data_IF_826543433927
#
_entry.id   IF_826543433927
#
_cell.length_a   1.000
_cell.length_b   1.000
_cell.length_c   1.000
_cell.angle_alpha   90.00
_cell.angle_beta   90.00
_cell.angle_gamma   90.00
#
_symmetry.space_group_name_H-M   'P 1'
#
loop_
_entity.id
_entity.type
_entity.pdbx_description
1 polymer ?
#
# COMPACT_ATOMS: atom_id res chain seq x y z
N UNK A 1 55.97 -7.24 7.65
CA UNK A 1 57.07 -7.69 6.72
C UNK A 1 56.36 -8.89 6.50
N UNK A 2 56.11 -8.17 4.94
CA UNK A 2 55.02 -9.20 4.05
C UNK A 2 56.47 -9.75 3.02
N UNK A 3 56.43 -11.20 1.98
CA UNK A 3 57.33 -11.53 1.43
C UNK A 3 56.77 -11.59 -0.11
N UNK A 4 58.21 -10.88 -0.82
CA UNK A 4 58.07 -10.36 -2.40
C UNK A 4 57.70 -11.43 -3.18
N UNK A 5 57.14 -10.61 -4.19
CA UNK A 5 56.41 -11.05 -5.32
C UNK A 5 56.91 -11.08 -6.25
N UNK A 6 57.42 -12.60 -7.30
CA UNK A 6 58.35 -13.25 -8.42
C UNK A 6 57.91 -12.42 -9.59
N UNK A 7 58.29 -11.94 -10.57
CA UNK A 7 58.55 -10.95 -11.40
C UNK A 7 58.84 -11.91 -12.60
N UNK A 8 58.27 -12.93 -13.25
CA UNK A 8 58.41 -14.00 -14.24
C UNK A 8 56.47 -14.50 -14.69
N UNK A 9 56.10 -13.61 -15.02
CA UNK A 9 54.78 -14.16 -15.67
C UNK A 9 53.85 -12.53 -16.41
N UNK A 10 54.69 -12.30 -17.18
CA UNK A 10 54.40 -11.32 -18.30
C UNK A 10 54.21 -12.13 -19.39
N UNK A 11 53.02 -12.32 -20.10
CA UNK A 11 53.07 -13.16 -21.46
C UNK A 11 51.95 -12.84 -22.17
N UNK A 12 52.23 -11.76 -23.25
CA UNK A 12 52.09 -10.83 -24.47
C UNK A 12 50.76 -11.08 -24.28
N UNK A 13 50.45 -9.59 -24.87
CA UNK A 13 49.25 -8.79 -25.90
C UNK A 13 49.05 -9.28 -26.94
N UNK A 14 48.08 -9.35 -27.58
CA UNK A 14 47.69 -9.73 -28.79
C UNK A 14 46.49 -8.47 -29.22
N UNK A 15 46.63 -8.30 -30.47
CA UNK A 15 46.06 -6.88 -30.62
C UNK A 15 44.72 -7.37 -31.30
N UNK A 16 43.50 -6.68 -31.07
CA UNK A 16 42.57 -6.76 -31.86
C UNK A 16 42.17 -5.53 -32.04
N UNK A 17 41.91 -4.87 -33.25
CA UNK A 17 41.59 -3.95 -34.26
C UNK A 17 40.03 -3.84 -34.10
N UNK A 18 39.49 -2.48 -34.11
CA UNK A 18 38.15 -2.20 -34.79
C UNK A 18 38.02 -2.23 -36.18
N UNK A 19 37.38 -2.68 -36.95
CA UNK A 19 37.06 -2.23 -38.58
C UNK A 19 36.11 -1.31 -38.22
N UNK A 20 36.91 -0.11 -38.93
CA UNK A 20 35.83 1.10 -39.58
C UNK A 20 35.58 1.30 -41.22
N UNK A 21 33.85 1.10 -41.11
CA UNK A 21 33.22 1.91 -42.15
C UNK A 21 33.16 2.58 -42.44
N UNK A 22 33.72 3.30 -43.21
CA UNK A 22 33.29 4.70 -43.96
C UNK A 22 33.20 5.27 -45.13
N UNK A 23 31.94 5.80 -45.52
CA UNK A 23 31.53 6.65 -46.64
C UNK A 23 30.53 6.09 -47.17
N UNK A 24 29.48 7.05 -47.63
CA UNK A 24 29.27 8.63 -48.04
C UNK A 24 28.67 9.59 -47.10
N UNK A 25 28.21 10.88 -47.82
CA UNK A 25 27.40 12.23 -48.01
C UNK A 25 26.81 12.12 -49.11
N UNK A 26 25.95 12.42 -48.87
CA UNK A 26 24.23 13.21 -49.41
C UNK A 26 23.59 14.15 -48.68
N UNK A 27 23.58 15.95 -48.67
CA UNK A 27 22.83 16.69 -48.11
C UNK A 27 21.62 16.56 -48.77
N UNK A 28 20.73 17.58 -48.50
CA UNK A 28 19.57 18.21 -48.50
C UNK A 28 18.24 17.14 -48.27
N UNK A 29 17.11 17.79 -47.71
CA UNK A 29 16.52 19.53 -47.15
C UNK A 29 15.12 19.24 -46.29
N UNK A 30 14.73 20.16 -45.82
CA UNK A 30 13.40 20.53 -45.32
C UNK A 30 12.00 19.53 -45.10
N UNK A 31 11.48 20.02 -44.01
CA UNK A 31 10.18 19.83 -43.66
C UNK A 31 9.14 20.74 -44.61
N UNK A 32 7.96 19.74 -45.03
CA UNK A 32 7.02 21.10 -44.48
C UNK A 32 5.66 19.84 -43.79
N UNK A 33 4.92 20.88 -42.66
CA UNK A 33 3.37 20.83 -42.71
C UNK A 33 2.89 22.02 -43.16
N UNK A 34 1.28 22.05 -43.21
CA UNK A 34 0.09 21.26 -43.60
C UNK A 34 -0.88 22.01 -44.39
N UNK A 35 -1.67 21.34 -45.36
CA UNK A 35 -2.63 22.16 -46.34
C UNK A 35 -3.36 21.09 -46.22
N UNK A 36 -5.01 21.18 -45.41
CA UNK A 36 -6.18 21.52 -45.92
C UNK A 36 -7.30 20.88 -46.81
N UNK A 37 -8.73 20.35 -46.50
CA UNK A 37 -9.78 19.65 -47.27
C UNK A 37 -10.19 20.41 -48.27
N UNK A 38 -10.92 20.43 -49.41
CA UNK A 38 -12.12 19.88 -48.74
C UNK A 38 -13.33 18.96 -49.54
N UNK A 39 -14.54 18.53 -48.93
CA UNK A 39 -15.95 18.49 -49.16
C UNK A 39 -16.22 17.32 -50.43
N UNK A 40 -17.39 17.17 -50.01
CA UNK A 40 -18.41 16.16 -51.09
C UNK A 40 -18.34 15.53 -51.36
N UNK A 41 -19.79 13.56 -50.73
CA UNK A 41 -21.13 13.92 -50.72
C UNK A 41 -21.64 12.84 -51.89
N UNK A 42 -22.19 12.09 -51.05
CA UNK A 42 -23.54 11.24 -51.57
C UNK A 42 -23.78 10.75 -53.07
N UNK A 43 -24.88 9.49 -52.86
CA UNK A 43 -25.65 8.88 -53.79
C UNK A 43 -25.19 7.72 -54.42
N UNK A 44 -25.58 6.35 -54.55
CA UNK A 44 -27.23 5.98 -54.99
C UNK A 44 -26.18 5.81 -56.64
N UNK A 45 -26.83 4.90 -57.43
CA UNK A 45 -27.99 3.40 -57.02
C UNK A 45 -27.66 3.04 -58.11
N UNK A 46 -28.16 1.12 -58.21
CA UNK A 46 -28.75 0.31 -58.63
C UNK A 46 -28.14 0.06 -60.18
N UNK A 47 -28.14 -1.44 -60.79
CA UNK A 47 -29.43 -2.54 -60.57
C UNK A 47 -28.97 -3.73 -61.61
N UNK A 48 -29.75 -4.39 -61.55
CA UNK A 48 -29.98 -5.48 -62.68
C UNK A 48 -29.12 -6.72 -62.76
N UNK A 49 -29.34 -8.11 -63.14
CA UNK A 49 -30.99 -8.95 -63.13
C UNK A 49 -30.33 -10.13 -63.30
N UNK A 50 -31.83 -11.25 -63.06
CA UNK A 50 -32.15 -11.68 -63.39
C UNK A 50 -32.19 -13.29 -62.99
N UNK A 51 -32.85 -14.01 -62.89
CA UNK A 51 -34.14 -15.16 -62.95
C UNK A 51 -33.25 -16.49 -63.85
N UNK A 52 -33.98 -17.61 -63.17
CA UNK A 52 -35.04 -18.51 -62.60
C UNK A 52 -35.05 -19.70 -62.27
N UNK A 53 -35.58 -19.89 -61.06
CA UNK A 53 -36.88 -21.09 -61.19
C UNK A 53 -36.55 -22.23 -61.58
N UNK A 54 -37.28 -23.22 -60.82
CA UNK A 54 -38.15 -24.32 -60.43
C UNK A 54 -37.76 -25.10 -58.89
N UNK A 55 -38.95 -25.56 -58.57
CA UNK A 55 -40.19 -25.50 -58.83
C UNK A 55 -40.71 -27.17 -57.46
N UNK A 56 -41.27 -27.24 -57.07
CA UNK A 56 -42.25 -28.25 -56.22
C UNK A 56 -41.26 -28.52 -55.31
N UNK A 57 -42.62 -28.46 -53.93
CA UNK A 57 -44.20 -28.56 -53.96
C UNK A 57 -43.70 -30.20 -52.62
N UNK A 58 -44.52 -30.42 -51.91
CA UNK A 58 -45.12 -29.64 -50.75
C UNK A 58 -45.68 -30.96 -49.64
N UNK A 59 -46.64 -30.66 -48.63
CA UNK A 59 -46.32 -30.46 -47.18
C UNK A 59 -46.93 -31.50 -45.97
N UNK A 60 -47.11 -30.88 -45.08
CA UNK A 60 -48.13 -30.80 -43.76
C UNK A 60 -47.68 -31.11 -42.89
N UNK A 61 -48.15 -30.22 -41.55
CA UNK A 61 -48.75 -30.90 -40.24
C UNK A 61 -47.75 -30.65 -39.40
N UNK A 62 -48.35 -29.92 -38.08
CA UNK A 62 -49.52 -29.49 -37.50
C UNK A 62 -48.81 -28.08 -36.25
N UNK A 63 -49.38 -27.08 -35.87
CA UNK A 63 -49.93 -26.37 -34.89
C UNK A 63 -49.79 -26.96 -33.20
N UNK A 64 -49.41 -26.77 -32.36
CA UNK A 64 -49.93 -24.93 -31.39
C UNK A 64 -49.24 -25.35 -29.90
N UNK A 65 -49.48 -24.43 -29.60
CA UNK A 65 -48.32 -23.31 -28.68
C UNK A 65 -49.28 -24.00 -26.70
N UNK A 66 -47.93 -23.79 -25.90
CA UNK A 66 -48.42 -23.53 -24.04
C UNK A 66 -47.45 -23.42 -23.70
N UNK A 67 -46.80 -23.33 -22.59
CA UNK A 67 -47.12 -22.17 -21.47
C UNK A 67 -46.06 -21.57 -20.42
N UNK A 68 -45.72 -20.27 -20.60
CA UNK A 68 -45.68 -19.66 -19.54
C UNK A 68 -46.37 -19.97 -18.02
N UNK A 69 -45.89 -19.67 -16.98
CA UNK A 69 -46.45 -18.99 -16.02
C UNK A 69 -45.38 -18.38 -15.49
N UNK A 70 -45.43 -16.77 -14.96
CA UNK A 70 -45.47 -16.07 -14.47
C UNK A 70 -45.62 -16.24 -12.75
N UNK A 71 -44.41 -16.04 -11.77
CA UNK A 71 -44.68 -15.30 -10.50
C UNK A 71 -43.13 -15.00 -9.72
N UNK A 72 -43.53 -13.87 -9.13
CA UNK A 72 -42.75 -13.47 -8.32
C UNK A 72 -43.57 -11.86 -7.75
N UNK A 73 -43.35 -11.11 -6.57
CA UNK A 73 -42.76 -12.03 -5.60
C UNK A 73 -43.29 -12.04 -4.24
N UNK A 74 -43.14 -12.16 -2.69
CA UNK A 74 -42.89 -11.83 -1.71
C UNK A 74 -41.51 -11.85 -0.78
N UNK A 75 -41.70 -10.21 -0.63
CA UNK A 75 -40.69 -10.20 0.54
C UNK A 75 -41.12 -10.72 2.16
N UNK A 76 -40.37 -11.09 2.75
CA UNK A 76 -40.06 -10.43 4.16
C UNK A 76 -39.17 -11.07 5.15
N UNK A 77 -38.91 -10.21 6.31
CA UNK A 77 -37.36 -10.27 6.63
C UNK A 77 -37.21 -11.14 7.66
N UNK A 78 -35.77 -11.79 7.51
CA UNK A 78 -35.45 -12.31 8.61
C UNK A 78 -34.46 -11.56 9.81
N UNK A 79 -34.95 -11.89 10.93
CA UNK A 79 -34.83 -11.02 12.21
C UNK A 79 -33.45 -10.95 12.51
N UNK A 80 -33.48 -10.47 13.33
CA UNK A 80 -31.88 -10.12 13.89
C UNK A 80 -31.84 -10.62 15.07
N UNK A 81 -30.77 -10.97 15.66
CA UNK A 81 -30.24 -11.07 16.81
C UNK A 81 -29.85 -10.33 17.49
N UNK A 82 -30.45 -9.75 18.48
CA UNK A 82 -29.87 -9.41 19.79
C UNK A 82 -29.08 -9.80 20.52
N UNK A 83 -27.94 -9.40 20.87
CA UNK A 83 -27.26 -9.99 22.49
C UNK A 83 -26.92 -8.97 23.45
N UNK A 84 -27.71 -9.56 23.93
CA UNK A 84 -28.04 -8.25 25.85
C UNK A 84 -27.08 -9.70 26.58
N UNK A 85 -25.88 -9.40 27.09
CA UNK A 85 -24.74 -9.43 28.17
C UNK A 85 -25.88 -9.72 29.45
N UNK A 86 -25.84 -10.68 30.09
CA UNK A 86 -26.48 -10.40 30.79
C UNK A 86 -25.53 -10.13 32.73
N UNK A 87 -26.57 -9.34 33.29
CA UNK A 87 -26.40 -8.86 34.51
C UNK A 87 -25.57 -10.26 35.56
N UNK A 88 -24.39 -10.40 36.21
CA UNK A 88 -24.25 -11.41 37.28
C UNK A 88 -23.20 -9.99 38.33
N UNK A 89 -23.81 -9.50 38.77
CA UNK A 89 -23.57 -9.14 40.18
C UNK A 89 -22.61 -9.83 40.79
N UNK A 90 -21.09 -9.44 41.49
CA UNK A 90 -20.35 -9.88 42.27
C UNK A 90 -20.12 -8.46 43.69
N UNK A 91 -20.41 -9.40 44.63
CA UNK A 91 -20.45 -8.23 46.09
C UNK A 91 -19.45 -7.36 46.17
N UNK A 92 -19.71 -5.85 46.60
CA UNK A 92 -18.82 -4.94 47.42
C UNK A 92 -18.08 -5.68 48.51
N UNK A 93 -16.82 -5.49 48.57
CA UNK A 93 -16.09 -5.35 50.17
C UNK A 93 -15.03 -4.02 49.64
N UNK A 94 -15.52 -3.06 50.83
CA UNK A 94 -14.95 -2.13 51.11
C UNK A 94 -13.79 -2.02 52.31
N UNK A 95 -12.62 -1.83 52.68
CA UNK A 95 -11.69 -1.43 53.02
C UNK A 95 -10.49 -0.22 53.29
N UNK A 96 -10.98 0.75 53.64
CA UNK A 96 -9.92 1.53 54.15
C UNK A 96 -8.50 1.18 54.40
N UNK A 97 -7.56 1.86 54.55
CA UNK A 97 -6.40 1.35 55.14
C UNK A 97 -6.54 2.58 56.20
N UNK A 98 -6.16 2.32 57.52
CA UNK A 98 -5.94 3.29 58.98
C UNK A 98 -4.44 3.92 58.83
N UNK A 99 -4.12 4.65 59.25
CA UNK A 99 -3.10 5.58 59.95
C UNK A 99 -2.82 4.99 61.57
N UNK A 100 -1.02 5.08 61.96
CA UNK A 100 -1.12 4.90 63.19
C UNK A 100 0.66 4.61 63.31
N UNK A 101 1.72 5.20 63.74
CA UNK A 101 2.16 5.89 64.36
C UNK A 101 3.19 4.82 65.22
N UNK A 102 4.42 5.10 65.13
CA UNK A 102 5.32 4.47 66.45
C UNK A 102 6.81 5.60 66.07
N UNK A 103 6.94 6.21 67.13
CA UNK A 103 8.31 7.05 67.72
C UNK A 103 9.60 5.84 68.09
N UNK A 104 10.54 6.24 68.16
CA UNK A 104 11.41 7.21 68.73
C UNK A 104 12.85 6.77 68.47
N UNK A 105 14.00 7.99 68.02
CA UNK A 105 15.40 7.60 68.18
C UNK A 105 15.97 8.40 67.39
N UNK A 106 17.28 8.88 68.27
CA UNK A 106 17.52 10.51 68.18
C UNK A 106 19.35 10.41 67.74
N UNK A 107 19.40 12.01 67.28
CA UNK A 107 20.75 12.44 67.31
C UNK A 107 21.89 12.21 66.56
N UNK A 108 22.30 12.83 65.67
CA UNK A 108 23.40 13.79 65.56
C UNK A 108 24.06 14.24 64.18
N UNK A 109 24.48 15.93 64.50
CA UNK A 109 24.95 16.87 63.65
C UNK A 109 25.79 16.17 62.29
N UNK A 110 25.66 17.36 61.47
CA UNK A 110 26.34 17.58 60.24
C UNK A 110 25.95 18.69 59.24
N UNK A 111 26.09 19.98 59.25
CA UNK A 111 26.00 20.05 57.94
C UNK A 111 27.13 20.85 57.28
N UNK A 112 27.22 20.49 55.86
CA UNK A 112 27.92 21.11 55.15
C UNK A 112 27.38 21.67 53.60
N UNK A 113 27.50 22.71 52.92
CA UNK A 113 27.11 23.97 52.34
C UNK A 113 26.59 23.74 51.07
N UNK A 114 26.07 25.40 51.02
CA UNK A 114 25.34 25.31 49.37
C UNK A 114 26.06 25.11 48.24
N UNK A 115 25.30 24.22 47.22
CA UNK A 115 25.87 24.33 45.87
C UNK A 115 24.08 24.42 44.89
N UNK A 116 24.40 25.30 44.26
CA UNK A 116 23.51 25.67 43.25
C UNK A 116 22.77 24.81 42.23
N UNK A 117 21.68 23.79 43.13
CA UNK A 117 20.88 22.90 41.92
C UNK A 117 20.33 24.12 41.27
N UNK A 118 20.51 24.21 40.30
CA UNK A 118 19.83 24.62 38.70
C UNK A 118 19.01 23.11 38.40
N UNK A 119 17.88 24.09 39.03
CA UNK A 119 16.71 22.86 38.81
C UNK A 119 16.50 23.25 37.45
N UNK A 120 17.16 22.20 36.71
CA UNK A 120 16.74 22.11 34.80
C UNK A 120 15.18 21.60 35.15
N UNK A 121 14.09 22.35 35.11
CA UNK A 121 12.99 21.71 34.79
C UNK A 121 13.08 21.32 33.56
N UNK A 122 12.32 20.13 33.88
CA UNK A 122 12.50 19.68 32.69
C UNK A 122 11.25 19.47 31.65
N UNK A 123 11.71 20.88 30.97
CA UNK A 123 10.18 21.54 30.20
C UNK A 123 10.22 20.41 28.96
N UNK A 124 8.99 19.76 29.73
CA UNK A 124 8.30 18.29 28.77
C UNK A 124 8.19 18.91 27.26
N UNK A 125 9.26 19.06 26.65
CA UNK A 125 8.81 19.74 24.58
C UNK A 125 7.32 18.69 24.70
N UNK A 126 6.84 19.80 25.09
CA UNK A 126 4.96 18.90 23.93
C UNK A 126 5.27 18.93 22.83
N UNK A 127 5.64 17.89 22.47
CA UNK A 127 5.78 17.23 21.15
C UNK A 127 4.39 17.50 20.49
N UNK A 128 4.90 18.59 19.43
CA UNK A 128 3.40 18.68 18.78
C UNK A 128 2.99 17.08 18.34
N UNK A 129 1.63 17.47 18.78
CA UNK A 129 0.78 15.82 17.96
C UNK A 129 0.99 16.35 16.55
N UNK A 130 1.62 14.75 15.94
CA UNK A 130 1.67 15.37 14.27
C UNK A 130 0.72 14.66 13.80
N UNK A 131 0.58 15.85 12.71
CA UNK A 131 -0.73 16.00 11.92
C UNK A 131 -0.85 14.70 10.76
N UNK A 132 -1.76 14.11 10.91
CA UNK A 132 -1.57 12.58 10.12
C UNK A 132 -2.61 13.25 8.92
N UNK A 133 -3.14 12.88 7.56
CA UNK A 133 -4.33 12.48 6.59
C UNK A 133 -3.81 11.33 6.33
N UNK A 134 -5.25 10.56 6.88
CA UNK A 134 -5.62 9.53 6.05
C UNK A 134 -6.51 9.89 4.25
N UNK A 135 -6.11 9.35 3.49
CA UNK A 135 -6.62 9.86 2.41
C UNK A 135 -7.53 9.13 1.67
N UNK A 136 -8.98 9.82 1.88
CA UNK A 136 -10.31 9.59 1.24
C UNK A 136 -9.84 9.61 -0.23
N UNK A 137 -10.83 8.25 -0.56
CA UNK A 137 -10.71 8.13 -1.59
C UNK A 137 -11.72 7.51 -2.10
N UNK A 138 -12.68 6.74 -1.22
CA UNK A 138 -13.70 6.29 -1.35
C UNK A 138 -13.09 4.88 -1.16
N UNK A 139 -12.26 4.68 -0.43
CA UNK A 139 -12.02 2.60 -0.47
C UNK A 139 -11.81 2.42 1.11
N UNK A 140 -12.61 1.48 1.44
CA UNK A 140 -12.01 0.41 2.92
C UNK A 140 -12.48 1.04 4.06
N UNK A 141 -11.44 0.74 5.24
CA UNK A 141 -12.30 0.50 6.40
C UNK A 141 -11.33 1.77 7.33
N UNK A 142 -11.60 2.84 6.91
CA UNK A 142 -10.24 4.13 6.97
C UNK A 142 -11.09 4.05 8.27
N UNK A 143 -12.01 3.74 9.18
CA UNK A 143 -11.79 4.51 10.38
C UNK A 143 -11.18 3.57 11.71
N UNK A 144 -11.11 2.55 11.27
CA UNK A 144 -9.66 1.64 12.50
C UNK A 144 -8.59 2.39 12.18
N UNK A 145 -8.22 2.35 11.03
CA UNK A 145 -6.67 3.29 11.00
C UNK A 145 -6.67 4.73 11.40
N UNK A 146 -8.00 5.53 11.02
CA UNK A 146 -8.29 7.00 12.32
C UNK A 146 -7.64 6.29 13.47
N UNK A 147 -8.57 5.89 13.98
CA UNK A 147 -8.83 5.58 15.58
C UNK A 147 -7.94 5.08 16.25
N UNK A 148 -6.86 4.43 15.50
CA UNK A 148 -5.38 3.67 16.08
C UNK A 148 -4.55 4.97 15.78
N UNK A 149 -4.17 6.01 14.94
CA UNK A 149 -3.61 7.38 14.69
C UNK A 149 -4.08 7.91 15.64
N UNK A 150 -4.90 8.21 16.33
CA UNK A 150 -5.57 9.19 17.02
C UNK A 150 -5.32 8.35 18.45
N UNK A 151 -5.35 7.37 18.86
CA UNK A 151 -4.73 6.66 20.34
C UNK A 151 -3.36 6.94 20.45
N UNK A 152 -2.39 6.50 19.40
CA UNK A 152 -1.04 6.65 19.40
C UNK A 152 -0.70 8.16 19.35
N UNK A 153 -1.98 9.50 19.56
CA UNK A 153 -1.36 10.91 19.54
C UNK A 153 -1.19 11.64 18.55
N UNK A 154 -1.90 11.07 17.73
CA UNK A 154 -1.67 11.79 16.16
C UNK A 154 -2.92 13.05 16.50
N UNK A 155 -2.71 13.74 15.21
CA UNK A 155 -4.08 14.83 15.07
C UNK A 155 -4.46 14.34 13.91
N UNK A 156 -5.72 13.70 13.54
CA UNK A 156 -6.10 13.00 12.02
C UNK A 156 -6.93 13.67 11.41
N UNK A 157 -7.39 13.77 10.29
CA UNK A 157 -8.04 14.27 9.23
C UNK A 157 -8.11 13.25 8.46
N UNK A 158 -9.06 12.95 7.84
CA UNK A 158 -9.75 12.17 7.19
C UNK A 158 -10.30 13.03 5.91
N UNK A 159 -9.80 13.04 4.70
CA UNK A 159 -10.13 13.98 3.62
C UNK A 159 -9.40 13.50 1.96
N UNK A 160 -10.16 13.99 1.27
CA UNK A 160 -9.00 14.16 0.07
C UNK A 160 -8.42 15.45 -0.24
N UNK A 161 -8.96 16.17 0.25
CA UNK A 161 -8.37 17.61 -0.03
C UNK A 161 -6.75 17.81 -0.49
N UNK A 162 -6.51 18.39 -1.30
CA UNK A 162 -4.83 17.86 -1.82
C UNK A 162 -4.57 19.03 -1.34
N UNK A 163 -4.65 20.24 -0.31
CA UNK A 163 -4.15 21.03 0.16
C UNK A 163 -3.87 20.54 1.51
N UNK A 164 -4.88 20.32 2.33
CA UNK A 164 -4.68 18.95 3.13
C UNK A 164 -3.47 18.11 3.43
N UNK A 165 -3.70 17.06 2.01
CA UNK A 165 -2.74 16.04 2.40
C UNK A 165 -1.51 16.42 1.60
N UNK A 166 -1.39 17.72 1.28
CA UNK A 166 0.39 18.41 1.12
C UNK A 166 0.54 19.21 2.31
N UNK A 167 0.16 19.58 3.26
CA UNK A 167 0.36 20.46 4.45
C UNK A 167 0.42 19.43 5.55
N UNK A 168 0.08 18.10 5.79
CA UNK A 168 0.37 17.24 6.71
C UNK A 168 1.62 16.53 7.25
N UNK A 169 2.46 16.28 8.08
CA UNK A 169 3.12 16.03 8.77
C UNK A 169 3.75 14.13 8.15
N UNK A 170 2.60 13.68 7.95
CA UNK A 170 2.41 12.20 7.39
C UNK A 170 1.11 11.82 6.30
N UNK A 171 0.98 11.42 5.44
CA UNK A 171 0.00 10.83 4.60
C UNK A 171 0.02 9.19 4.62
N UNK A 172 -1.12 9.32 5.27
CA UNK A 172 -1.77 7.58 5.26
C UNK A 172 -2.78 7.26 4.35
N UNK A 173 -1.92 6.13 2.77
CA UNK A 173 -3.04 5.50 1.94
C UNK A 173 -3.89 4.23 2.43
N UNK A 174 -4.62 4.23 3.07
CA UNK A 174 -5.74 3.13 3.33
C UNK A 174 -6.53 2.29 1.69
N UNK A 175 -5.97 0.90 1.93
CA UNK A 175 -7.05 0.57 0.84
C UNK A 175 -7.14 -0.95 0.66
N UNK A 176 -9.00 -0.93 0.91
CA UNK A 176 -8.82 -2.24 0.83
C UNK A 176 -10.56 -2.73 -0.37
N UNK A 177 -10.38 -4.08 -1.11
CA UNK A 177 -10.97 -4.64 -2.26
C UNK A 177 -9.96 -4.72 -3.28
N UNK A 178 -10.50 -4.71 -4.30
CA UNK A 178 -9.97 -4.78 -5.55
C UNK A 178 -9.01 -3.65 -6.20
N UNK A 179 -7.55 -3.85 -6.36
CA UNK A 179 -6.49 -2.94 -6.82
C UNK A 179 -6.61 -2.11 -7.62
N UNK A 180 -7.78 -2.35 -8.81
CA UNK A 180 -7.88 -1.28 -10.13
C UNK A 180 -9.11 -0.29 -9.29
N UNK A 181 -9.93 -0.74 -8.99
CA UNK A 181 -10.85 0.20 -7.98
C UNK A 181 -10.20 0.93 -6.98
N UNK A 182 -9.27 0.75 -6.44
CA UNK A 182 -8.33 1.42 -5.15
C UNK A 182 -7.45 2.68 -6.39
N UNK A 183 -6.41 1.89 -7.61
CA UNK A 183 -5.80 2.64 -8.40
C UNK A 183 -7.01 4.19 -9.17
N UNK A 184 -8.24 3.56 -9.58
CA UNK A 184 -9.33 4.76 -10.05
C UNK A 184 -9.64 5.43 -8.74
N UNK A 185 -10.15 5.02 -7.56
CA UNK A 185 -10.42 5.96 -6.84
C UNK A 185 -9.57 6.94 -6.32
N UNK A 186 -8.06 6.50 -6.32
CA UNK A 186 -6.47 7.12 -6.06
C UNK A 186 -6.65 8.75 -6.80
N UNK A 187 -6.71 8.16 -8.37
CA UNK A 187 -6.50 9.28 -9.59
C UNK A 187 -7.91 10.13 -9.46
N UNK A 188 -8.98 9.51 -9.47
CA UNK A 188 -10.12 10.76 -9.14
C UNK A 188 -9.78 11.65 -7.90
N UNK A 189 -8.29 11.57 -6.98
CA UNK A 189 -8.54 12.12 -5.95
C UNK A 189 -7.52 13.28 -6.18
N UNK A 190 -7.20 12.39 -7.45
CA UNK A 190 -5.01 13.16 -7.87
C UNK A 190 -4.02 12.83 -6.72
N UNK A 191 -4.36 11.09 -5.92
CA UNK A 191 -3.75 10.99 -5.74
C UNK A 191 -2.13 10.41 -5.61
N UNK A 192 -1.82 9.91 -7.41
CA UNK A 192 -0.63 9.69 -7.77
C UNK A 192 0.61 11.07 -7.36
N UNK A 193 -0.18 12.14 -8.08
CA UNK A 193 0.64 13.36 -7.97
C UNK A 193 1.17 13.71 -6.31
N UNK A 194 -0.27 13.87 -5.47
CA UNK A 194 0.03 14.23 -4.04
C UNK A 194 0.84 13.24 -3.18
N UNK A 195 0.95 11.88 -3.70
CA UNK A 195 2.16 10.53 -3.59
C UNK A 195 3.28 11.43 -3.53
N UNK A 196 3.72 11.69 -5.08
CA UNK A 196 4.84 11.69 -5.80
C UNK A 196 5.74 12.87 -5.45
N UNK A 197 4.53 14.09 -5.29
CA UNK A 197 4.86 15.39 -4.70
C UNK A 197 5.37 15.41 -3.15
N UNK A 198 4.93 14.29 -2.26
CA UNK A 198 5.24 14.50 -1.14
C UNK A 198 6.81 13.25 -0.87
N UNK A 199 6.85 12.28 -1.74
CA UNK A 199 7.72 11.85 -1.75
C UNK A 199 9.25 12.45 -2.40
N UNK A 200 8.76 13.15 -3.34
CA UNK A 200 10.36 14.40 -3.91
C UNK A 200 10.33 15.29 -2.55
N UNK A 201 10.06 15.36 -1.83
CA UNK A 201 10.04 16.59 -0.50
C UNK A 201 10.54 16.04 0.27
N UNK A 202 10.77 14.08 0.25
CA UNK A 202 11.37 13.37 1.96
C UNK A 202 10.24 13.45 2.41
N UNK A 203 8.60 13.38 2.01
CA UNK A 203 7.71 13.72 3.34
C UNK A 203 7.13 12.54 3.67
N UNK A 204 7.22 11.67 4.74
CA UNK A 204 6.33 10.37 5.02
C UNK A 204 4.85 9.86 4.25
N UNK A 205 4.87 9.01 3.52
CA UNK A 205 3.63 8.50 3.67
C UNK A 205 3.60 6.81 4.04
N UNK A 206 2.23 6.11 4.12
CA UNK A 206 2.14 5.01 4.71
C UNK A 206 1.02 4.49 3.71
N UNK A 207 1.33 3.31 3.23
CA UNK A 207 0.53 2.70 2.43
C UNK A 207 -0.05 1.36 3.32
N UNK A 208 -1.29 1.08 2.90
CA UNK A 208 -2.14 -0.24 4.16
C UNK A 208 -2.58 -0.89 3.09
N UNK A 209 -2.65 -2.24 3.05
CA UNK A 209 -3.37 -3.43 2.19
C UNK A 209 -2.98 -3.51 0.57
N UNK A 210 -4.46 -3.07 0.16
CA UNK A 210 -4.70 -2.54 -1.23
C UNK A 210 -4.03 -0.92 -1.47
N UNK A 211 -3.60 0.10 -0.83
CA UNK A 211 -2.45 1.17 -0.32
C UNK A 211 -1.08 0.51 -0.35
N UNK A 212 -0.61 -0.10 -0.03
CA UNK A 212 0.68 -0.69 -0.88
C UNK A 212 0.86 -1.61 -1.93
N UNK A 213 -0.70 -1.73 -2.39
CA UNK A 213 0.02 -2.78 -3.55
C UNK A 213 -0.52 -2.06 -4.78
N UNK A 214 -1.15 -0.76 -5.00
CA UNK A 214 -1.10 0.03 -6.01
C UNK A 214 0.21 0.85 -5.77
N UNK A 215 1.04 1.05 -5.37
CA UNK A 215 2.85 1.88 -5.18
C UNK A 215 3.68 0.86 -6.04
N UNK A 216 2.88 -0.02 -6.69
CA UNK A 216 3.66 -1.37 -7.55
C UNK A 216 3.32 -1.00 -9.13
N UNK A 217 3.62 -1.73 -9.88
CA UNK A 217 3.34 -0.93 -11.43
C UNK A 217 2.41 -1.38 -11.53
N UNK A 218 1.57 -2.71 -11.38
CA UNK A 218 0.46 -3.57 -11.83
C UNK A 218 -0.35 -4.53 -10.84
N UNK A 219 -1.07 -4.95 -11.30
CA UNK A 219 -1.74 -5.85 -10.95
C UNK A 219 -2.59 -6.70 -11.74
N UNK A 220 -2.21 -8.40 -11.43
CA UNK A 220 -3.41 -9.27 -12.25
C UNK A 220 -4.50 -9.56 -11.65
N UNK A 221 -4.91 -8.71 -10.79
CA UNK A 221 -6.42 -9.40 -10.65
C UNK A 221 -7.06 -8.67 -11.27
N UNK A 222 -8.50 -8.86 -11.74
CA UNK A 222 -9.47 -9.09 -12.49
C UNK A 222 -10.08 -7.92 -12.38
N UNK A 223 -10.23 -6.80 -13.24
CA UNK A 223 -10.68 -5.61 -13.36
C UNK A 223 -12.00 -6.01 -13.47
N UNK A 224 -13.33 -5.28 -12.98
CA UNK A 224 -14.65 -5.35 -13.48
C UNK A 224 -14.92 -4.41 -14.67
N UNK A 225 -14.22 -3.17 -14.75
CA UNK A 225 -13.83 -2.07 -15.77
C UNK A 225 -12.85 -2.03 -15.89
N UNK A 226 -12.09 -0.86 -16.81
CA UNK A 226 -10.91 -0.87 -17.55
C UNK A 226 -9.44 -1.07 -16.50
N UNK A 227 -8.83 -1.63 -16.65
CA UNK A 227 -7.59 -2.18 -15.80
C UNK A 227 -6.79 -0.74 -15.13
N UNK A 228 -6.28 -0.50 -14.94
CA UNK A 228 -5.66 0.45 -14.10
C UNK A 228 -4.47 0.03 -13.48
N UNK A 229 -3.35 1.13 -14.08
CA UNK A 229 -2.02 0.79 -13.51
C UNK A 229 -1.85 1.27 -12.01
N UNK A 230 -0.81 0.53 -11.91
CA UNK A 230 -0.27 1.12 -10.10
C UNK A 230 0.17 2.53 -10.33
N UNK A 231 1.27 2.67 -9.07
CA UNK A 231 1.82 4.26 -9.32
C UNK A 231 3.59 4.06 -9.53
N UNK A 232 3.73 3.43 -9.88
CA UNK A 232 5.29 2.68 -9.90
C UNK A 232 6.45 3.40 -9.26
N UNK A 233 5.47 2.97 -7.74
CA UNK A 233 7.13 3.70 -7.05
C UNK A 233 7.99 2.70 -6.73
N UNK A 234 7.48 1.07 -6.73
CA UNK A 234 8.17 0.10 -6.94
C UNK A 234 8.35 -0.57 -8.22
N UNK A 235 8.77 -1.59 -8.99
CA UNK A 235 8.76 -2.18 -9.81
C UNK A 235 8.08 -3.26 -9.59
N UNK A 236 7.36 -3.81 -10.16
CA UNK A 236 6.71 -5.38 -10.21
C UNK A 236 4.91 -5.05 -10.39
N UNK A 237 4.47 -6.44 -10.49
CA UNK A 237 3.30 -6.91 -10.71
C UNK A 237 2.51 -7.72 -8.91
N UNK A 238 1.37 -6.79 -9.01
CA UNK A 238 1.14 -7.80 -7.71
C UNK A 238 0.13 -8.88 -8.78
N UNK A 239 0.29 -10.09 -7.98
CA UNK A 239 -0.32 -11.69 -8.14
C UNK A 239 -0.57 -12.40 -7.41
N UNK A 240 -2.16 -12.87 -7.48
CA UNK A 240 -2.64 -14.21 -6.86
C UNK A 240 -2.06 -14.67 -6.43
N UNK A 241 -1.67 -15.37 -5.09
CA UNK A 241 -0.97 -15.89 -4.63
C UNK A 241 -1.38 -17.62 -4.50
N UNK A 242 0.18 -18.33 -4.96
CA UNK A 242 -0.77 -19.54 -5.51
C UNK A 242 -1.12 -20.53 -4.79
N UNK A 243 -1.75 -20.12 -3.42
CA UNK A 243 -1.89 -21.38 -2.28
C UNK A 243 -3.25 -21.84 -2.20
N UNK A 244 -3.25 -22.87 -1.88
CA UNK A 244 -4.27 -24.09 -1.60
C UNK A 244 -5.54 -23.17 -0.96
N UNK A 245 -5.58 -22.71 -0.27
CA UNK A 245 -6.29 -21.51 0.74
C UNK A 245 -6.43 -20.29 0.44
N UNK A 246 -7.53 -19.70 -0.54
CA UNK A 246 -7.28 -17.96 -1.10
C UNK A 246 -8.13 -17.68 -0.18
N UNK A 247 -8.45 -16.30 -0.06
CA UNK A 247 -7.77 -15.19 0.67
C UNK A 247 -6.57 -16.09 1.82
N UNK A 248 -5.59 -15.23 1.67
CA UNK A 248 -4.22 -15.48 3.13
C UNK A 248 -5.55 -14.70 3.92
N UNK A 249 -5.96 -15.38 4.86
CA UNK A 249 -6.67 -14.99 5.76
C UNK A 249 -6.29 -15.24 7.53
N UNK A 250 -6.08 -14.40 8.23
CA UNK A 250 -5.44 -14.57 9.62
C UNK A 250 -3.91 -13.97 9.96
N UNK A 251 -3.48 -14.43 11.33
CA UNK A 251 -2.10 -14.05 11.45
C UNK A 251 -1.32 -14.81 11.39
N UNK A 252 -0.22 -14.17 11.07
CA UNK A 252 1.14 -14.86 10.16
C UNK A 252 2.44 -13.90 10.65
N UNK A 253 3.27 -14.58 10.70
CA UNK A 253 4.91 -14.07 10.89
C UNK A 253 4.93 -13.04 9.53
N UNK A 254 6.45 -12.75 10.12
CA UNK A 254 7.02 -11.57 9.03
C UNK A 254 8.78 -12.12 9.30
N UNK A 255 9.47 -12.24 8.34
CA UNK A 255 10.99 -11.70 8.12
C UNK A 255 11.14 -10.63 7.52
N UNK A 256 11.53 -9.83 8.72
CA UNK A 256 11.68 -8.14 8.48
C UNK A 256 13.38 -8.23 8.71
N UNK A 257 13.81 -6.70 7.85
CA UNK A 257 15.71 -6.79 7.92
C UNK A 257 15.87 -6.37 9.62
N UNK A 258 17.30 -7.01 10.09
CA UNK A 258 17.29 -6.35 11.46
C UNK A 258 17.35 -4.99 12.19
N UNK A 259 17.78 -4.40 11.22
CA UNK A 259 17.33 -2.62 11.26
C UNK A 259 16.25 -1.88 10.79
N UNK A 260 15.11 -2.73 10.23
CA UNK A 260 14.12 -1.61 10.12
C UNK A 260 13.50 -0.87 11.50
N UNK A 261 12.96 -0.07 11.09
CA UNK A 261 12.33 1.46 12.00
C UNK A 261 10.97 0.93 11.98
N UNK A 262 10.35 0.54 11.12
CA UNK A 262 9.07 -0.24 11.53
C UNK A 262 8.71 -0.95 11.62
N UNK A 263 9.60 -2.22 11.85
CA UNK A 263 9.35 -3.59 12.58
C UNK A 263 10.18 -2.96 14.23
N UNK A 264 11.00 -1.64 14.80
CA UNK A 264 11.76 -1.65 15.81
C UNK A 264 10.60 -2.14 17.21
N UNK A 265 10.82 -3.15 18.19
CA UNK A 265 10.35 -3.82 18.71
C UNK A 265 9.42 -4.43 18.63
N UNK A 266 8.75 -4.53 17.67
CA UNK A 266 7.89 -5.76 17.14
C UNK A 266 8.13 -6.87 16.22
N UNK A 267 9.24 -7.18 15.61
CA UNK A 267 10.00 -8.13 14.59
C UNK A 267 9.49 -9.37 14.76
N UNK A 268 9.48 -9.82 15.54
CA UNK A 268 8.96 -10.86 15.84
C UNK A 268 7.63 -11.51 16.49
N UNK A 269 6.72 -10.39 15.97
CA UNK A 269 5.22 -10.45 16.33
C UNK A 269 4.38 -11.46 15.33
N UNK A 270 3.21 -11.07 15.27
CA UNK A 270 2.27 -11.79 13.94
C UNK A 270 0.72 -10.40 13.87
N UNK A 271 1.19 -10.59 12.38
CA UNK A 271 0.24 -9.56 11.84
C UNK A 271 -1.01 -10.29 11.29
N UNK A 272 -2.02 -9.57 10.93
CA UNK A 272 -3.24 -9.64 10.13
C UNK A 272 -3.27 -9.47 9.00
N UNK A 273 -3.69 -10.43 8.30
CA UNK A 273 -3.55 -10.69 6.88
C UNK A 273 -4.95 -10.37 6.63
N UNK A 274 -5.38 -10.33 5.15
CA UNK A 274 -6.46 -10.95 4.54
C UNK A 274 -6.48 -10.20 2.97
N UNK A 275 -5.99 -10.74 2.36
CA UNK A 275 -5.49 -10.94 1.10
C UNK A 275 -5.34 -11.80 -0.17
N UNK A 276 -5.94 -11.87 -1.23
CA UNK A 276 -5.62 -12.97 -2.38
C UNK A 276 -4.26 -12.23 -3.32
N UNK A 277 -3.97 -11.41 -3.58
CA UNK A 277 -2.80 -10.76 -4.03
C UNK A 277 -1.86 -10.42 -3.63
N UNK A 278 -0.95 -10.72 -3.80
CA UNK A 278 0.43 -9.74 -3.20
C UNK A 278 1.57 -9.60 -4.27
N UNK A 279 2.52 -8.66 -3.45
CA UNK A 279 4.05 -8.73 -5.00
C UNK A 279 4.94 -10.30 -3.94
N UNK A 280 5.45 -10.63 -4.92
CA UNK A 280 5.94 -12.01 -5.15
C UNK A 280 7.53 -11.57 -5.11
N UNK A 281 7.94 -11.15 -5.76
CA UNK A 281 9.11 -11.14 -6.24
C UNK A 281 9.76 -9.28 -5.55
N UNK A 282 10.73 -9.09 -5.71
CA UNK A 282 11.40 -7.95 -5.60
C UNK A 282 12.45 -7.74 -6.26
N UNK A 283 12.85 -6.76 -7.31
CA UNK A 283 13.85 -5.90 -7.93
C UNK A 283 14.75 -5.18 -7.82
N UNK A 284 14.26 -4.19 -7.21
CA UNK A 284 14.83 -3.07 -7.08
C UNK A 284 15.92 -3.33 -5.86
N UNK A 285 16.98 -3.67 -6.61
CA UNK A 285 18.34 -3.57 -6.19
C UNK A 285 19.05 -2.25 -5.92
N UNK A 286 19.34 -0.97 -5.62
CA UNK A 286 19.92 -0.18 -5.89
C UNK A 286 21.66 -0.01 -5.61
N UNK A 287 22.87 -0.27 -6.49
CA UNK A 287 24.21 -0.53 -6.38
C UNK A 287 24.75 1.26 -6.07
N UNK A 288 26.56 0.57 -5.86
CA UNK A 288 27.36 2.14 -5.34
C UNK A 288 26.90 2.83 -4.67
N UNK A 289 26.58 3.74 -5.05
CA UNK A 289 26.61 5.20 -3.85
C UNK A 289 25.02 4.28 -3.15
N UNK A 290 24.00 4.41 -4.18
CA UNK A 290 22.70 4.24 -3.35
C UNK A 290 22.17 3.00 -2.44
N UNK A 291 23.30 1.85 -2.65
CA UNK A 291 22.83 0.75 -1.97
C UNK A 291 22.77 0.91 -0.52
N UNK A 292 23.12 2.41 0.05
CA UNK A 292 22.87 2.38 1.57
C UNK A 292 21.37 2.79 1.64
N UNK A 293 21.01 3.21 0.95
CA UNK A 293 19.26 4.00 0.97
C UNK A 293 18.44 2.93 -0.09
N UNK A 294 19.07 1.62 -0.15
CA UNK A 294 18.06 0.49 -0.47
C UNK A 294 16.71 0.45 0.22
N UNK A 295 15.97 -0.34 -0.37
CA UNK A 295 14.69 -0.17 0.46
C UNK A 295 14.68 -1.31 0.99
N UNK A 296 14.26 -1.88 2.65
CA UNK A 296 14.26 -2.76 3.77
C UNK A 296 12.95 -3.16 2.88
N UNK A 297 12.86 -4.55 2.48
CA UNK A 297 12.39 -5.60 2.30
C UNK A 297 11.82 -6.57 3.23
N UNK A 298 10.71 -6.75 3.88
CA UNK A 298 10.02 -7.58 5.03
C UNK A 298 9.17 -8.81 4.17
N UNK A 299 9.73 -10.17 4.28
CA UNK A 299 8.73 -11.31 3.93
C UNK A 299 7.60 -11.97 4.53
N UNK A 300 6.81 -12.54 3.97
CA UNK A 300 6.19 -13.93 4.61
C UNK A 300 5.60 -14.47 3.85
N UNK A 301 5.15 -15.82 4.51
CA UNK A 301 4.90 -16.51 3.46
C UNK A 301 3.27 -17.27 3.64
N UNK A 302 3.06 -17.40 2.21
CA UNK A 302 1.47 -18.18 2.36
C UNK A 302 1.26 -19.11 0.96
N UNK A 303 1.57 -20.17 0.82
CA UNK A 303 2.00 -21.07 -0.17
C UNK A 303 3.06 -20.61 -1.25
N UNK A 304 3.63 -19.08 -1.55
CA UNK A 304 4.90 -18.79 -1.17
C UNK A 304 5.59 -17.53 -0.75
N UNK A 305 6.62 -17.30 -0.83
CA UNK A 305 7.07 -16.05 -0.08
C UNK A 305 6.44 -14.89 -1.15
N UNK A 306 6.20 -13.70 -0.18
CA UNK A 306 5.99 -12.32 -0.81
C UNK A 306 6.47 -11.33 -0.12
N UNK A 307 6.41 -10.32 -0.38
CA UNK A 307 6.54 -8.72 0.01
C UNK A 307 5.31 -8.63 1.51
N UNK A 308 5.47 -8.71 2.27
CA UNK A 308 4.77 -8.49 3.21
C UNK A 308 4.53 -6.95 3.91
N UNK A 309 5.75 -6.38 3.70
CA UNK A 309 5.90 -4.87 4.15
C UNK A 309 7.06 -4.08 3.42
N UNK A 310 7.08 -2.98 3.40
CA UNK A 310 8.74 -2.16 2.75
C UNK A 310 8.92 -0.79 3.43
N UNK A 311 10.13 -0.59 3.65
CA UNK A 311 10.60 0.31 4.27
C UNK A 311 11.63 1.50 3.18
N UNK A 312 11.49 2.32 2.75
CA UNK A 312 11.63 3.15 1.71
C UNK A 312 12.16 4.59 1.66
N UNK A 313 13.02 4.60 2.70
CA UNK A 313 13.24 6.41 3.09
C UNK A 313 12.01 6.79 3.55
N UNK A 314 10.94 7.50 2.47
CA UNK A 314 9.76 8.14 3.18
C UNK A 314 8.59 7.22 2.96
N UNK A 315 8.90 6.42 2.35
CA UNK A 315 7.58 5.51 1.87
C UNK A 315 7.54 3.87 2.47
N UNK A 316 6.83 3.89 3.42
CA UNK A 316 6.69 2.58 4.01
C UNK A 316 5.01 2.33 3.94
N UNK A 317 4.93 1.11 4.00
CA UNK A 317 3.61 0.62 3.13
C UNK A 317 3.73 -1.32 4.20
N UNK A 318 2.75 -1.66 4.44
CA UNK A 318 2.59 -2.91 4.78
C UNK A 318 1.04 -4.05 4.57
N UNK A 319 1.62 -5.15 3.41
CA UNK A 319 0.34 -5.93 3.34
C UNK A 319 -0.60 -6.07 4.28
N UNK A 320 -0.05 -6.70 5.13
CA UNK A 320 -1.14 -6.82 6.46
C UNK A 320 -2.10 -5.51 6.80
N UNK A 321 -2.72 -5.72 7.82
CA UNK A 321 -3.34 -4.42 8.69
C UNK A 321 -2.72 -4.26 9.98
N UNK A 322 -2.06 -3.09 10.31
CA UNK A 322 -1.64 -2.73 11.43
C UNK A 322 -2.65 -2.53 12.46
N UNK A 323 -3.56 -1.92 12.05
CA UNK A 323 -5.02 -0.98 12.63
C UNK A 323 -5.73 -2.54 13.18
N UNK A 324 -5.55 -3.59 12.42
CA UNK A 324 -6.03 -4.73 13.33
C UNK A 324 -5.04 -5.96 13.84
N UNK A 325 -4.30 -5.36 14.13
CA UNK A 325 -3.32 -6.27 14.59
C UNK A 325 -2.70 -6.35 16.10
N UNK A 326 -3.85 -5.63 16.81
CA UNK A 326 -3.33 -5.37 18.13
C UNK A 326 -1.86 -4.52 18.03
N UNK A 327 -1.04 -4.36 19.33
CA UNK A 327 -0.21 -3.92 20.03
C UNK A 327 0.35 -3.81 19.26
N UNK A 328 0.88 -4.85 18.39
CA UNK A 328 2.06 -5.21 17.49
C UNK A 328 1.77 -4.41 16.28
N UNK A 329 0.62 -4.10 16.07
CA UNK A 329 -0.05 -3.04 14.79
C UNK A 329 0.29 -1.56 15.38
N UNK A 330 0.02 -1.52 16.67
CA UNK A 330 -0.32 0.08 17.06
C UNK A 330 1.75 -0.07 17.59
N UNK A 331 2.39 -0.58 17.34
CA UNK A 331 4.29 -0.34 17.91
C UNK A 331 4.04 0.05 16.26
N UNK A 332 4.11 -0.48 15.07
CA UNK A 332 4.42 0.08 13.85
C UNK A 332 3.76 1.22 13.81
N UNK A 333 2.88 1.58 13.98
CA UNK A 333 2.24 2.73 13.52
C UNK A 333 2.68 3.91 14.09
N UNK A 334 2.81 3.35 15.36
CA UNK A 334 3.85 4.25 16.37
C UNK A 334 4.91 4.97 15.75
N UNK A 335 5.82 3.70 15.41
CA UNK A 335 7.59 3.71 15.02
C UNK A 335 7.25 4.69 13.90
N UNK A 336 6.30 4.43 12.58
CA UNK A 336 6.02 5.53 11.77
C UNK A 336 5.81 7.32 12.15
N UNK A 337 4.78 6.89 13.19
CA UNK A 337 4.85 8.45 13.76
C UNK A 337 6.02 9.31 14.30
N UNK A 338 6.78 8.66 14.73
CA UNK A 338 7.98 8.89 15.50
C UNK A 338 8.70 9.15 14.36
N UNK A 339 8.43 9.18 12.71
CA UNK A 339 9.67 9.79 11.73
C UNK A 339 9.00 10.99 11.08
N UNK A 340 7.35 11.72 11.55
CA UNK A 340 7.33 12.72 11.30
C UNK A 340 8.01 14.08 12.02
#
# INVERSE_FOLDING_TARGET
>A
MLPPIDPKMIGRHSDARPKVHGQRQQEETEAPTPESGPEGSESESESEGGDTDDGSADPDLVDEPADEPTDEPTDEPAGEPTDEPADTSADEASGDPPAASGSVGAATDGEPPDGDLVTASAAGSHRRSPRVVVLDYGSGNVRSAVRMLQRLGAAVELTADPVAALGADGLLVPGVGNFHACAAGLRAVDGPRLIDVRLAGGRPVFGICVGMQVLFDASAEPSVGAPQPGLAQWPGTVTRLPAQVVPHMGWNTVSAPAHSALFAGAGHERFYFVHSYAAQEWTLHPEGAFARVAPLVTWSEHGAPFVAAVENGPLWATQFHPEKSGDAGAALLGNWLQTL
#
